data_IF_724961944206
#
_entry.id   IF_724961944206
#
_cell.length_a   1.000
_cell.length_b   1.000
_cell.length_c   1.000
_cell.angle_alpha   90.00
_cell.angle_beta   90.00
_cell.angle_gamma   90.00
#
_symmetry.space_group_name_H-M   'P 1'
#
loop_
_entity.id
_entity.type
_entity.pdbx_description
1 polymer ?
#
# COMPACT_ATOMS: atom_id res chain seq x y z
N UNK A 1 1.35 27.26 -72.72
CA UNK A 1 2.09 26.26 -71.96
C UNK A 1 1.21 26.28 -70.60
N UNK A 2 0.93 25.26 -70.19
CA UNK A 2 -0.02 25.46 -69.32
C UNK A 2 1.30 24.62 -68.12
N UNK A 3 1.59 25.23 -67.19
CA UNK A 3 2.11 24.85 -66.26
C UNK A 3 1.61 23.71 -64.77
N UNK A 4 1.94 22.64 -64.96
CA UNK A 4 0.92 22.02 -63.58
C UNK A 4 1.86 22.35 -62.44
N UNK A 5 1.60 22.80 -61.32
CA UNK A 5 2.04 22.55 -60.11
C UNK A 5 1.80 21.23 -59.51
N UNK A 6 2.47 21.22 -59.39
CA UNK A 6 1.79 19.18 -58.43
C UNK A 6 2.56 19.78 -56.83
N UNK A 7 1.15 19.48 -55.83
CA UNK A 7 1.48 20.19 -54.53
C UNK A 7 2.28 18.93 -53.64
N UNK A 8 2.84 18.55 -53.08
CA UNK A 8 3.21 17.44 -52.48
C UNK A 8 2.92 18.02 -51.09
N UNK A 9 1.63 16.77 -50.09
CA UNK A 9 1.68 17.04 -48.96
C UNK A 9 2.22 16.37 -48.30
N UNK A 10 2.82 16.67 -47.31
CA UNK A 10 3.64 16.06 -46.28
C UNK A 10 2.57 15.33 -45.02
N UNK A 11 2.63 14.59 -44.79
CA UNK A 11 1.92 13.82 -43.86
C UNK A 11 2.80 13.49 -42.84
N UNK A 12 2.96 14.37 -42.00
CA UNK A 12 3.86 14.54 -40.42
C UNK A 12 2.31 13.29 -39.63
N UNK A 13 3.05 12.03 -39.46
CA UNK A 13 2.74 10.68 -38.58
C UNK A 13 2.62 11.28 -37.05
N UNK A 14 2.08 12.08 -36.51
CA UNK A 14 2.28 12.36 -34.49
C UNK A 14 2.02 10.77 -34.23
N UNK A 15 3.22 10.34 -34.13
CA UNK A 15 3.69 9.02 -33.40
C UNK A 15 3.01 9.33 -31.81
N UNK A 16 1.85 8.81 -31.42
CA UNK A 16 1.05 8.96 -29.23
C UNK A 16 2.39 7.56 -28.93
N UNK A 17 2.92 8.68 -28.29
CA UNK A 17 3.90 8.16 -27.21
C UNK A 17 3.14 7.24 -25.80
N UNK A 18 3.19 5.90 -25.96
CA UNK A 18 2.10 5.36 -25.10
C UNK A 18 3.08 5.26 -24.06
N UNK A 19 3.13 5.93 -22.72
CA UNK A 19 3.56 6.05 -21.92
C UNK A 19 3.39 4.58 -20.95
N UNK A 20 4.52 3.74 -20.47
CA UNK A 20 4.27 2.86 -20.52
C UNK A 20 4.01 2.73 -18.70
N UNK A 21 3.33 2.14 -18.33
CA UNK A 21 2.03 2.06 -16.57
C UNK A 21 3.66 1.59 -15.92
N UNK A 22 3.42 2.43 -14.87
CA UNK A 22 5.20 1.53 -14.10
C UNK A 22 4.53 0.28 -13.63
N UNK A 23 5.88 -0.56 -13.76
CA UNK A 23 5.66 -1.84 -13.33
C UNK A 23 5.96 -1.78 -12.01
N UNK A 24 4.25 -2.38 -11.54
CA UNK A 24 4.36 -2.60 -10.06
C UNK A 24 5.67 -3.21 -9.76
N UNK A 25 5.91 -3.48 -7.99
CA UNK A 25 6.74 -4.21 -7.57
C UNK A 25 5.75 -5.82 -7.33
N UNK A 26 6.55 -6.69 -7.69
CA UNK A 26 6.10 -7.85 -7.71
C UNK A 26 6.94 -8.08 -5.76
N UNK A 27 5.74 -8.82 -4.49
CA UNK A 27 6.15 -9.00 -3.91
C UNK A 27 7.16 -10.85 -4.08
N UNK A 28 8.02 -11.17 -3.50
CA UNK A 28 8.54 -12.17 -3.42
C UNK A 28 7.80 -13.39 -3.01
N UNK A 29 7.73 -14.91 -2.91
CA UNK A 29 7.12 -15.35 -2.74
C UNK A 29 7.17 -15.54 -1.29
N UNK A 30 5.90 -15.65 -0.65
CA UNK A 30 6.14 -15.84 0.95
C UNK A 30 6.11 -16.93 1.35
N UNK A 31 7.16 -16.86 2.32
CA UNK A 31 7.69 -18.29 3.15
C UNK A 31 6.06 -18.34 4.27
N UNK A 32 5.23 -19.28 4.18
CA UNK A 32 4.24 -19.32 4.83
C UNK A 32 3.97 -21.32 5.45
N UNK A 33 4.13 -21.23 6.96
CA UNK A 33 3.46 -22.36 7.29
C UNK A 33 2.70 -22.49 7.36
N UNK A 34 1.83 -23.70 7.54
CA UNK A 34 0.66 -24.09 7.18
C UNK A 34 0.11 -24.25 8.52
N UNK A 35 -1.13 -23.53 9.28
CA UNK A 35 -1.56 -23.72 10.14
C UNK A 35 -0.68 -22.93 11.28
N UNK A 36 0.29 -22.02 10.79
CA UNK A 36 1.19 -21.05 11.70
C UNK A 36 0.26 -20.04 12.43
N UNK A 37 0.99 -19.04 13.01
CA UNK A 37 0.35 -17.84 13.69
C UNK A 37 -0.40 -17.07 12.82
N UNK A 38 -1.48 -16.59 12.76
CA UNK A 38 -2.03 -15.46 12.24
C UNK A 38 -1.31 -14.53 12.24
N UNK A 39 -1.28 -13.54 11.98
CA UNK A 39 -1.37 -12.03 11.74
C UNK A 39 -2.10 -11.32 12.58
N UNK A 40 -1.25 -10.85 14.07
CA UNK A 40 -1.69 -10.23 15.01
C UNK A 40 -2.62 -9.36 15.09
N UNK A 41 -3.96 -8.78 15.85
CA UNK A 41 -4.51 -7.76 15.82
C UNK A 41 -3.71 -6.60 16.59
N UNK A 42 -4.14 -5.32 15.85
CA UNK A 42 -4.09 -3.91 16.44
C UNK A 42 -5.12 -2.65 16.82
N UNK A 43 -5.06 -2.21 18.03
CA UNK A 43 -6.01 -1.24 18.29
C UNK A 43 -6.22 -0.72 16.83
N UNK A 44 -7.53 0.06 16.30
CA UNK A 44 -7.89 0.69 15.36
C UNK A 44 -7.41 2.71 15.94
N UNK A 45 -7.40 2.79 16.85
CA UNK A 45 -6.92 3.77 17.22
C UNK A 45 -8.14 5.42 16.73
N UNK A 46 -7.84 6.49 16.92
CA UNK A 46 -8.89 7.51 17.23
C UNK A 46 -9.35 8.30 15.78
N UNK A 47 -8.45 7.59 15.00
CA UNK A 47 -8.64 8.48 13.48
C UNK A 47 -9.00 7.65 12.09
N UNK A 48 -9.77 6.51 12.49
CA UNK A 48 -10.64 5.30 11.43
C UNK A 48 -11.28 6.54 11.23
N UNK A 49 -12.04 6.26 9.92
CA UNK A 49 -12.98 6.79 9.04
C UNK A 49 -13.68 5.57 8.27
N UNK A 50 -14.94 5.60 8.56
CA UNK A 50 -15.19 4.59 6.93
C UNK A 50 -15.32 5.53 6.03
N UNK A 51 -15.77 5.01 4.88
CA UNK A 51 -16.34 5.39 3.50
C UNK A 51 -15.06 5.88 2.73
N UNK A 52 -13.63 5.43 2.99
CA UNK A 52 -12.74 5.87 2.02
C UNK A 52 -12.78 5.12 1.05
N UNK A 53 -12.21 6.26 -0.26
CA UNK A 53 -12.24 6.18 -1.68
C UNK A 53 -11.09 4.53 -2.14
N UNK A 54 -12.06 4.09 -3.28
CA UNK A 54 -11.29 3.01 -3.62
C UNK A 54 -9.70 3.48 -4.20
N UNK A 55 -8.04 2.91 -4.00
CA UNK A 55 -7.73 3.88 -4.90
C UNK A 55 -5.99 2.85 -4.25
N UNK A 56 -5.22 2.87 -5.23
CA UNK A 56 -3.92 2.35 -4.76
C UNK A 56 -2.73 2.81 -4.52
N UNK A 57 -2.88 4.02 -5.08
CA UNK A 57 -2.37 5.40 -4.62
C UNK A 57 -2.78 6.43 -3.37
N UNK A 58 -2.27 6.64 -2.56
CA UNK A 58 -2.30 7.38 -1.29
C UNK A 58 -1.90 8.89 -1.69
N UNK A 59 -0.87 9.01 -2.72
CA UNK A 59 -0.20 9.67 -3.16
C UNK A 59 -0.74 11.21 -3.85
N UNK A 60 -0.66 12.82 -3.12
CA UNK A 60 -1.79 13.55 -3.73
C UNK A 60 -0.63 14.55 -4.20
N UNK A 61 -1.09 15.17 -5.19
CA UNK A 61 -0.15 16.53 -5.70
C UNK A 61 0.18 17.23 -4.65
N UNK A 62 1.79 17.42 -4.66
CA UNK A 62 2.36 18.38 -3.30
C UNK A 62 2.64 17.55 -2.32
N UNK A 63 2.21 16.78 -2.19
CA UNK A 63 2.73 15.60 -0.82
C UNK A 63 4.32 15.78 -0.95
N UNK A 64 4.68 15.58 0.46
CA UNK A 64 6.26 15.79 0.78
C UNK A 64 6.56 14.20 1.42
N UNK A 65 7.79 13.97 1.97
CA UNK A 65 8.33 12.37 2.87
C UNK A 65 9.08 11.36 1.43
N UNK A 66 8.92 10.50 2.26
CA UNK A 66 9.89 9.52 1.29
C UNK A 66 8.59 8.66 1.17
N UNK A 67 8.51 8.33 -0.57
CA UNK A 67 8.04 7.61 -0.96
C UNK A 67 8.14 6.14 -0.69
N UNK A 68 6.70 5.69 -0.39
CA UNK A 68 7.21 4.14 0.53
C UNK A 68 5.67 3.30 -0.49
N UNK A 69 6.38 2.16 -1.08
CA UNK A 69 5.33 1.14 -1.63
C UNK A 69 5.54 0.15 -0.53
N UNK A 70 3.65 -0.23 -0.62
CA UNK A 70 3.97 -1.18 0.61
C UNK A 70 3.11 -2.49 -0.16
N UNK A 71 3.82 -3.81 -0.09
CA UNK A 71 2.92 -4.89 -0.74
C UNK A 71 3.16 -6.01 -0.46
N UNK A 72 2.65 -7.27 -0.29
CA UNK A 72 3.08 -8.55 -0.29
C UNK A 72 1.45 -9.56 -0.29
N UNK A 73 1.45 -10.19 -0.08
CA UNK A 73 -0.10 -11.41 0.13
C UNK A 73 -0.68 -10.90 1.28
N UNK A 74 -2.23 -11.61 1.03
CA UNK A 74 -3.06 -11.98 2.00
C UNK A 74 -3.64 -13.30 1.59
N UNK A 75 -3.33 -14.11 2.41
CA UNK A 75 -3.06 -15.47 2.79
C UNK A 75 -4.11 -15.97 3.80
N UNK A 76 -4.40 -17.46 3.55
CA UNK A 76 -5.18 -18.17 4.42
C UNK A 76 -4.52 -19.03 5.14
N UNK A 77 -4.67 -19.31 6.45
CA UNK A 77 -4.23 -20.40 7.72
C UNK A 77 -3.48 -21.75 6.78
N UNK A 78 -4.19 -22.13 5.50
CA UNK A 78 -3.46 -22.77 4.87
C UNK A 78 -2.24 -22.72 3.92
N UNK A 79 -1.85 -21.46 3.51
CA UNK A 79 -0.82 -20.60 3.05
C UNK A 79 -1.33 -20.00 1.64
N UNK A 80 -2.88 -20.59 1.36
CA UNK A 80 -3.45 -20.11 0.10
C UNK A 80 -3.87 -18.65 -0.48
N UNK A 81 -3.51 -18.00 -1.34
CA UNK A 81 -3.97 -16.90 -1.46
C UNK A 81 -5.19 -16.64 -0.91
N UNK A 82 -5.58 -15.27 -1.19
CA UNK A 82 -6.80 -15.08 -0.39
C UNK A 82 -7.02 -14.00 -1.77
N UNK A 83 -7.80 -14.29 -3.05
CA UNK A 83 -7.97 -12.85 -3.84
C UNK A 83 -9.26 -12.28 -3.71
N UNK A 84 -9.45 -10.91 -3.80
CA UNK A 84 -10.48 -10.06 -3.43
C UNK A 84 -9.85 -9.52 -2.02
N UNK A 85 -9.47 -9.84 -1.31
CA UNK A 85 -9.42 -9.47 0.20
C UNK A 85 -9.51 -7.89 -0.29
N UNK A 86 -10.53 -7.43 1.63
CA UNK A 86 -10.63 -5.66 1.28
C UNK A 86 -8.89 -5.57 2.03
N UNK A 87 -8.32 -4.44 1.74
CA UNK A 87 -7.81 -3.61 2.69
C UNK A 87 -7.77 -2.36 3.00
N UNK A 88 -8.18 -2.06 3.48
CA UNK A 88 -8.64 0.04 4.24
C UNK A 88 -7.59 0.18 4.90
N UNK A 89 -6.70 1.67 4.41
CA UNK A 89 -5.89 1.68 4.70
C UNK A 89 -6.11 3.52 5.21
N UNK A 90 -5.27 3.84 6.33
CA UNK A 90 -5.02 5.19 6.85
C UNK A 90 -3.59 5.18 7.66
N UNK A 91 -3.24 6.49 7.49
CA UNK A 91 -1.73 7.00 8.21
C UNK A 91 -1.85 8.22 8.18
N UNK A 92 -1.18 8.88 9.61
CA UNK A 92 -0.40 10.02 9.11
C UNK A 92 0.49 10.51 8.33
N UNK A 93 0.40 11.79 7.77
CA UNK A 93 1.15 12.52 6.73
C UNK A 93 2.73 12.64 7.54
N UNK A 94 4.16 12.59 6.62
CA UNK A 94 5.23 12.33 6.62
C UNK A 94 5.63 13.58 8.39
N UNK A 95 4.64 14.11 8.47
CA UNK A 95 5.00 15.06 9.49
C UNK A 95 4.30 14.96 11.12
N UNK A 96 3.77 13.43 10.83
CA UNK A 96 2.49 12.93 11.49
C UNK A 96 1.08 13.42 11.84
N UNK A 97 0.45 14.17 11.13
CA UNK A 97 -0.47 14.27 11.02
C UNK A 97 -1.93 13.78 10.12
N UNK A 98 -2.63 13.56 10.72
CA UNK A 98 -4.05 12.97 10.15
C UNK A 98 -5.12 13.75 9.96
N UNK A 99 -5.41 13.86 8.28
CA UNK A 99 -6.30 14.35 7.73
C UNK A 99 -7.96 13.81 8.70
N UNK A 100 -8.08 14.73 9.27
CA UNK A 100 -9.51 14.93 10.29
C UNK A 100 -10.78 14.80 9.76
N UNK A 101 -10.51 16.35 8.37
CA UNK A 101 -11.77 16.50 7.52
C UNK A 101 -11.88 15.65 6.03
N UNK A 102 -10.99 15.57 5.93
CA UNK A 102 -11.14 14.64 4.27
C UNK A 102 -10.58 13.43 4.25
N UNK A 103 -9.99 12.52 3.19
CA UNK A 103 -9.59 11.12 3.08
C UNK A 103 -7.99 11.00 2.23
N UNK A 104 -7.20 12.13 3.00
CA UNK A 104 -6.07 12.28 2.85
C UNK A 104 -5.16 10.91 3.50
N UNK A 105 -4.32 10.55 2.93
CA UNK A 105 -3.76 9.30 3.46
C UNK A 105 -4.63 7.78 3.75
N UNK A 106 -5.88 8.06 2.85
CA UNK A 106 -6.49 7.08 3.18
C UNK A 106 -7.70 6.10 1.99
N UNK A 107 -7.48 5.03 1.78
CA UNK A 107 -7.99 4.68 0.80
C UNK A 107 -7.99 2.80 1.07
N UNK A 108 -8.90 2.28 0.73
CA UNK A 108 -9.18 0.59 0.08
C UNK A 108 -8.81 0.30 -1.04
N UNK A 109 -8.79 -1.09 -1.07
CA UNK A 109 -8.22 -1.68 -2.45
C UNK A 109 -8.82 -3.10 -2.09
N UNK A 110 -8.31 -3.90 -3.50
CA UNK A 110 -8.46 -5.61 -2.69
C UNK A 110 -7.39 -6.07 -3.51
N UNK A 111 -7.03 -6.97 -3.23
CA UNK A 111 -5.99 -8.09 -3.87
C UNK A 111 -6.43 -8.39 -5.13
N UNK A 112 -5.59 -8.78 -6.01
CA UNK A 112 -5.22 -9.39 -7.25
C UNK A 112 -6.10 -10.27 -7.23
N UNK A 113 -6.09 -11.39 -8.28
CA UNK A 113 -6.03 -13.21 -8.61
C UNK A 113 -4.96 -13.97 -7.58
N UNK A 114 -3.91 -13.47 -7.59
CA UNK A 114 -2.97 -13.96 -6.55
C UNK A 114 -2.88 -14.00 -5.08
N UNK A 115 -3.97 -12.84 -4.23
CA UNK A 115 -3.75 -12.31 -3.36
C UNK A 115 -2.96 -11.52 -2.77
N UNK A 116 -2.48 -10.62 -4.22
CA UNK A 116 -1.31 -9.75 -3.87
C UNK A 116 -1.76 -8.31 -3.92
N UNK A 117 -1.63 -7.50 -2.83
CA UNK A 117 -1.86 -5.88 -2.68
C UNK A 117 -0.99 -5.72 -2.97
N UNK A 118 -1.35 -3.86 -3.27
CA UNK A 118 -0.03 -2.55 -3.95
C UNK A 118 -0.37 -1.50 -3.43
N UNK A 119 0.31 -0.67 -2.37
CA UNK A 119 -0.43 0.52 -1.78
C UNK A 119 1.28 1.52 -2.11
N UNK A 120 0.32 2.44 -2.47
CA UNK A 120 1.60 3.83 -2.71
C UNK A 120 1.19 4.65 -1.82
N UNK A 121 1.95 5.24 -0.78
CA UNK A 121 2.30 5.72 -0.21
C UNK A 121 3.31 6.72 0.07
N UNK A 122 3.75 7.30 1.28
CA UNK A 122 4.84 8.22 2.14
C UNK A 122 5.04 7.52 3.19
N UNK A 123 6.21 7.36 3.70
CA UNK A 123 6.55 7.06 5.15
C UNK A 123 6.13 7.79 6.46
N UNK A 124 5.08 7.21 6.90
CA UNK A 124 4.22 8.23 7.82
C UNK A 124 5.78 9.07 8.85
N UNK A 125 5.04 10.14 9.57
CA UNK A 125 5.73 10.71 10.69
C UNK A 125 5.11 10.35 11.90
N UNK A 126 5.81 11.00 12.84
CA UNK A 126 5.75 10.20 14.64
C UNK A 126 4.64 11.06 15.02
N UNK A 127 3.68 10.10 14.80
CA UNK A 127 2.46 10.87 15.70
C UNK A 127 3.27 10.71 17.50
N UNK A 128 2.27 11.67 18.43
CA UNK A 128 2.78 11.72 19.77
C UNK A 128 2.53 10.68 19.86
N UNK A 129 3.58 10.37 21.25
CA UNK A 129 4.21 8.85 21.90
C UNK A 129 3.86 7.88 21.17
N UNK A 130 3.69 7.92 20.04
CA UNK A 130 3.72 6.48 18.66
C UNK A 130 4.67 6.26 17.70
N UNK A 131 5.19 4.98 17.67
CA UNK A 131 6.02 4.69 16.76
C UNK A 131 5.98 4.83 15.30
N UNK A 132 6.31 5.05 14.02
CA UNK A 132 5.90 5.24 12.76
C UNK A 132 4.75 3.79 12.17
N UNK A 133 3.62 4.35 11.90
CA UNK A 133 2.83 2.87 11.70
C UNK A 133 2.16 3.16 10.53
N UNK A 134 1.00 2.49 9.80
CA UNK A 134 0.19 2.70 8.98
C UNK A 134 -0.68 1.38 9.13
N UNK A 135 -1.83 2.07 9.76
CA UNK A 135 -3.01 1.04 10.14
C UNK A 135 -3.67 0.54 8.73
N UNK A 136 -4.28 -0.43 9.26
CA UNK A 136 -5.36 -0.88 8.11
C UNK A 136 -6.08 -2.54 8.74
N UNK A 137 -7.57 -2.06 7.71
CA UNK A 137 -7.99 -3.10 8.41
C UNK A 137 -7.98 -4.42 7.33
N UNK A 138 -7.99 -5.74 7.10
CA UNK A 138 -8.27 -6.85 6.36
C UNK A 138 -8.92 -7.87 6.63
N UNK A 139 -9.62 -8.10 5.20
CA UNK A 139 -10.64 -8.84 5.29
C UNK A 139 -11.01 -9.72 4.15
N UNK A 140 -11.07 -10.79 3.99
CA UNK A 140 -11.65 -12.23 3.41
C UNK A 140 -12.60 -11.98 3.19
N UNK A 141 -13.49 -12.56 1.56
CA UNK A 141 -14.41 -12.16 1.40
C UNK A 141 -15.40 -12.67 2.26
N UNK A 142 -16.31 -12.59 2.48
CA UNK A 142 -17.19 -13.22 3.41
C UNK A 142 -16.52 -13.42 5.25
N UNK A 143 -15.21 -13.03 5.30
CA UNK A 143 -14.45 -13.92 6.13
C UNK A 143 -14.70 -12.42 7.59
N UNK A 144 -14.42 -12.49 8.68
CA UNK A 144 -14.17 -11.29 9.84
C UNK A 144 -13.08 -11.15 9.59
N UNK A 145 -13.05 -9.21 9.93
CA UNK A 145 -12.08 -8.15 9.89
C UNK A 145 -11.02 -8.20 10.66
N UNK A 146 -9.88 -8.40 10.27
CA UNK A 146 -8.85 -8.30 11.19
C UNK A 146 -8.28 -6.56 11.15
N UNK A 147 -8.17 -5.74 12.13
CA UNK A 147 -7.89 -4.26 12.60
C UNK A 147 -6.20 -4.45 12.91
N UNK A 148 -5.45 -3.92 12.47
CA UNK A 148 -4.03 -4.25 12.66
C UNK A 148 -3.15 -3.16 12.30
N UNK A 149 -1.61 -3.19 12.68
CA UNK A 149 -0.80 -1.42 12.01
C UNK A 149 0.43 -2.67 11.39
N UNK A 150 1.38 -1.80 10.53
CA UNK A 150 2.56 -2.28 10.26
C UNK A 150 3.52 -0.89 10.72
N UNK A 151 4.40 -2.08 11.28
CA UNK A 151 5.29 -0.75 11.66
C UNK A 151 7.05 -0.82 10.43
N UNK A 152 7.70 0.25 10.69
CA UNK A 152 8.86 0.88 9.90
C UNK A 152 10.07 0.07 11.18
N UNK A 153 10.63 -0.95 9.87
CA UNK A 153 12.13 -1.05 10.99
C UNK A 153 12.94 -0.32 11.08
N UNK A 154 14.00 -0.38 12.10
CA UNK A 154 15.01 0.65 12.53
C UNK A 154 14.35 2.15 13.13
N UNK A 155 13.40 2.26 13.01
CA UNK A 155 12.88 3.31 13.90
C UNK A 155 13.21 3.13 15.78
N UNK A 156 13.91 3.90 16.33
CA UNK A 156 14.08 3.92 17.48
C UNK A 156 13.21 3.86 18.59
N UNK A 157 11.60 5.09 18.33
CA UNK A 157 10.59 4.54 18.72
C UNK A 157 9.83 3.18 19.07
N UNK A 158 9.96 2.65 18.37
CA UNK A 158 9.66 0.87 18.60
C UNK A 158 9.88 0.28 19.71
N UNK A 159 11.18 0.49 20.39
CA UNK A 159 11.35 0.08 21.41
C UNK A 159 10.27 1.13 23.16
N UNK A 160 9.68 2.13 22.52
CA UNK A 160 9.12 2.97 23.66
C UNK A 160 7.79 3.40 23.26
N UNK A 161 7.14 2.70 22.50
CA UNK A 161 5.91 2.37 21.85
C UNK A 161 5.24 1.49 22.66
N UNK A 162 4.03 1.36 23.62
CA UNK A 162 3.23 0.11 24.24
C UNK A 162 2.66 -0.73 23.96
N UNK A 163 2.52 -0.15 22.47
CA UNK A 163 1.65 -1.28 21.59
C UNK A 163 2.71 -1.66 20.42
N UNK A 164 3.93 -1.73 20.35
CA UNK A 164 4.38 -1.59 19.11
C UNK A 164 4.81 -3.23 19.65
N UNK A 165 4.46 -4.21 18.06
CA UNK A 165 4.60 -5.72 18.05
C UNK A 165 5.34 -5.93 16.78
N UNK A 166 6.59 -6.90 17.00
CA UNK A 166 7.85 -7.11 16.29
C UNK A 166 7.20 -8.01 15.28
N UNK A 167 6.36 -8.62 15.34
CA UNK A 167 5.60 -9.73 14.13
C UNK A 167 4.68 -8.57 13.30
N UNK A 168 4.90 -7.49 13.23
CA UNK A 168 3.86 -6.84 12.34
C UNK A 168 5.09 -5.47 11.69
N UNK A 169 6.65 -5.60 11.67
CA UNK A 169 7.48 -4.87 11.15
C UNK A 169 6.95 -5.50 9.96
N UNK A 170 7.78 -4.37 8.95
CA UNK A 170 7.69 -4.60 7.39
C UNK A 170 9.13 -5.08 7.27
N UNK A 171 8.95 -5.60 6.49
CA UNK A 171 11.00 -6.12 5.36
C UNK A 171 11.05 -4.78 4.57
N UNK A 172 11.62 -3.57 4.87
CA UNK A 172 11.59 -2.46 4.31
C UNK A 172 13.07 -2.37 3.33
N UNK A 173 13.07 -2.32 2.49
CA UNK A 173 14.27 -1.90 1.57
C UNK A 173 13.92 -0.30 0.62
N UNK A 174 15.62 -0.12 0.71
CA UNK A 174 16.03 1.10 -0.24
C UNK A 174 15.79 0.96 -2.26
N UNK A 175 15.20 1.68 -2.63
CA UNK A 175 14.99 1.59 -4.43
C UNK A 175 15.25 3.31 -4.48
N UNK A 176 15.48 2.76 -5.77
CA UNK A 176 15.99 4.47 -6.98
C UNK A 176 15.07 5.73 -6.34
N UNK A 177 13.58 5.62 -6.23
CA UNK A 177 12.58 6.19 -6.06
C UNK A 177 11.54 6.16 -4.66
N UNK A 178 12.65 6.07 -3.66
CA UNK A 178 11.98 5.69 -2.72
C UNK A 178 12.40 4.43 -1.63
N UNK A 179 11.40 3.67 -0.98
CA UNK A 179 11.26 2.51 -0.08
C UNK A 179 10.30 1.52 -0.43
N UNK A 180 10.82 0.17 -0.49
CA UNK A 180 9.60 -0.95 -0.49
C UNK A 180 9.32 -1.39 0.93
N UNK A 181 8.33 -1.67 1.25
CA UNK A 181 7.87 -2.21 2.52
C UNK A 181 6.97 -3.49 2.39
N UNK A 182 7.82 -4.61 2.43
CA UNK A 182 6.70 -6.39 2.05
C UNK A 182 6.44 -6.91 3.26
N UNK A 183 4.91 -7.04 3.45
CA UNK A 183 4.07 -7.65 4.73
C UNK A 183 2.96 -8.91 4.27
N UNK A 184 3.33 -9.95 4.41
CA UNK A 184 2.14 -10.87 4.38
C UNK A 184 1.33 -11.10 5.80
N UNK A 185 -0.07 -11.09 4.91
CA UNK A 185 -0.91 -11.04 6.34
C UNK A 185 -1.30 -12.42 5.95
N UNK A 186 -1.65 -13.29 7.29
CA UNK A 186 -2.40 -14.65 7.38
C UNK A 186 -3.38 -14.56 7.94
N UNK A 187 -4.71 -14.45 7.46
CA UNK A 187 -6.09 -14.66 7.99
C UNK A 187 -6.68 -15.65 8.97
N UNK A 188 -7.25 -15.71 9.69
CA UNK A 188 -7.74 -16.59 10.23
C UNK A 188 -9.27 -17.83 9.28
N UNK A 189 -8.77 -17.88 8.03
CA UNK A 189 -9.79 -18.41 7.35
C UNK A 189 -9.63 -19.51 6.76
N UNK A 190 -10.00 -20.58 6.50
CA UNK A 190 -9.91 -21.98 5.62
C UNK A 190 -10.24 -22.06 4.17
#
# INVERSE_FOLDING_TARGET
>A
MKGLVMMMLLFTAAGSLVAAAPRRVTPPVPTCAPNGPITPSQTEGPYYKANTPERTSLLEPGMTGTRLIVTGYVLARDCKPIPKARLDFWQADDRGNYDNPGYRLRGYQFTDSNGIFYLETVIPGLYTGRTRHIHLKVQAPGGSTLTTQLYIPGESRNQNDGIFNRALLMDVRDTANGKVGIFNFILDVR
#
